data_IF_238014540417
#
_entry.id   IF_238014540417
#
_cell.length_a   1.000
_cell.length_b   1.000
_cell.length_c   1.000
_cell.angle_alpha   90.00
_cell.angle_beta   90.00
_cell.angle_gamma   90.00
#
_symmetry.space_group_name_H-M   'P 1'
#
loop_
_entity.id
_entity.type
_entity.pdbx_description
1 polymer ?
#
# COMPACT_ATOMS: atom_id res chain seq x y z
N UNK A 1 -4.33 -28.29 -6.23
CA UNK A 1 -5.60 -27.21 -6.00
C UNK A 1 -4.63 -26.18 -5.54
N UNK A 2 -3.49 -26.01 -4.58
CA UNK A 2 -2.93 -24.81 -4.52
C UNK A 2 -2.05 -24.47 -5.61
N UNK A 3 -1.75 -24.99 -6.32
CA UNK A 3 -1.19 -24.50 -7.51
C UNK A 3 -2.45 -23.93 -8.61
N UNK A 4 -3.65 -24.26 -8.51
CA UNK A 4 -4.41 -23.72 -9.48
C UNK A 4 -5.12 -22.36 -8.71
N UNK A 5 -4.84 -21.88 -7.31
CA UNK A 5 -4.99 -20.79 -7.19
C UNK A 5 -4.37 -19.84 -7.13
N UNK A 6 -2.99 -20.28 -7.13
CA UNK A 6 -1.46 -19.59 -7.83
C UNK A 6 -1.24 -19.02 -8.87
N UNK A 7 -1.87 -19.91 -9.80
CA UNK A 7 -2.06 -19.43 -11.01
C UNK A 7 -3.38 -18.25 -11.43
N UNK A 8 -3.97 -19.06 -11.33
CA UNK A 8 -5.64 -17.81 -11.27
C UNK A 8 -4.85 -16.66 -10.19
N UNK A 9 -4.88 -16.45 -9.19
CA UNK A 9 -4.35 -15.10 -8.33
C UNK A 9 -3.13 -14.37 -9.04
N UNK A 10 -2.07 -15.17 -9.85
CA UNK A 10 -0.96 -14.21 -11.01
C UNK A 10 -1.85 -13.86 -12.11
N UNK A 11 -2.57 -14.48 -12.98
CA UNK A 11 -2.91 -14.37 -14.33
C UNK A 11 -4.95 -13.18 -13.78
N UNK A 12 -4.76 -12.86 -12.62
CA UNK A 12 -6.00 -12.10 -12.56
C UNK A 12 -5.66 -10.84 -13.65
N UNK A 13 -6.87 -10.06 -13.69
CA UNK A 13 -7.01 -8.73 -14.39
C UNK A 13 -6.52 -7.81 -13.20
N UNK A 14 -5.49 -7.45 -13.18
CA UNK A 14 -4.62 -6.71 -11.89
C UNK A 14 -5.00 -5.18 -12.37
N UNK A 15 -5.77 -4.61 -13.74
CA UNK A 15 -5.93 -3.57 -14.43
C UNK A 15 -7.80 -3.32 -13.55
N UNK A 16 -8.21 -4.26 -13.95
CA UNK A 16 -10.02 -4.50 -13.03
C UNK A 16 -9.99 -4.44 -11.45
N UNK A 17 -9.14 -4.84 -10.94
CA UNK A 17 -8.73 -5.42 -9.74
C UNK A 17 -8.11 -4.03 -8.33
N UNK A 18 -7.37 -3.20 -9.64
CA UNK A 18 -6.70 -2.10 -9.26
C UNK A 18 -8.04 -0.81 -9.42
N UNK A 19 -9.07 -0.78 -10.02
CA UNK A 19 -10.04 -0.60 -10.61
C UNK A 19 -11.04 -0.41 -8.84
N UNK A 20 -11.33 -1.48 -9.41
CA UNK A 20 -12.23 -2.24 -8.19
C UNK A 20 -11.80 -1.69 -6.69
N UNK A 21 -10.39 -1.63 -6.18
CA UNK A 21 -9.91 -1.30 -5.10
C UNK A 21 -10.15 0.44 -5.22
N UNK A 22 -9.65 1.21 -5.49
CA UNK A 22 -9.64 2.35 -5.89
C UNK A 22 -11.23 2.79 -5.64
N UNK A 23 -12.39 2.54 -6.34
CA UNK A 23 -13.68 2.69 -6.53
C UNK A 23 -13.93 2.21 -5.06
N UNK A 24 -13.47 1.20 -4.31
CA UNK A 24 -13.89 1.09 -2.85
C UNK A 24 -13.34 1.90 -1.96
N UNK A 25 -12.27 2.08 -2.06
CA UNK A 25 -11.77 2.57 -1.09
C UNK A 25 -12.03 4.67 -1.23
N UNK A 26 -12.59 5.31 -2.73
CA UNK A 26 -13.20 6.10 -2.80
C UNK A 26 -14.41 6.37 -1.61
N UNK A 27 -15.11 5.79 -2.14
CA UNK A 27 -16.42 5.07 -1.79
C UNK A 27 -16.72 5.32 -0.11
N UNK A 28 -15.73 4.27 0.53
CA UNK A 28 -15.55 4.65 1.84
C UNK A 28 -14.96 5.92 2.50
N UNK A 29 -13.93 6.21 1.79
CA UNK A 29 -13.22 7.38 2.18
C UNK A 29 -13.96 8.65 2.65
N UNK A 30 -15.34 8.99 1.33
CA UNK A 30 -16.19 9.72 1.04
C UNK A 30 -17.41 9.48 2.23
N UNK A 31 -17.60 8.41 2.36
CA UNK A 31 -18.33 8.30 3.62
C UNK A 31 -17.94 8.24 4.85
N UNK A 32 -16.37 7.85 5.32
CA UNK A 32 -16.46 8.10 6.63
C UNK A 32 -14.88 8.73 7.17
N UNK A 33 -14.70 9.34 6.00
CA UNK A 33 -13.91 10.81 6.15
C UNK A 33 -12.34 10.09 6.20
N UNK A 34 -11.37 11.48 6.05
CA UNK A 34 -10.14 10.40 5.84
C UNK A 34 -9.02 9.81 7.10
N UNK A 35 -9.94 9.98 8.38
CA UNK A 35 -9.49 9.06 9.24
C UNK A 35 -9.46 7.64 8.76
N UNK A 36 -10.50 7.21 8.61
CA UNK A 36 -10.64 5.88 7.87
C UNK A 36 -9.48 5.12 7.35
N UNK A 37 -8.59 5.83 6.77
CA UNK A 37 -7.62 4.98 6.32
C UNK A 37 -6.45 4.75 7.32
N UNK A 38 -6.50 5.99 8.21
CA UNK A 38 -5.79 5.85 9.03
C UNK A 38 -6.04 4.49 10.46
N UNK A 39 -7.15 4.37 10.76
CA UNK A 39 -7.89 3.68 11.38
C UNK A 39 -7.56 2.09 10.60
N UNK A 40 -7.71 1.68 9.64
CA UNK A 40 -7.53 0.42 9.26
C UNK A 40 -5.84 0.26 9.17
N UNK A 41 -4.95 1.28 8.89
CA UNK A 41 -3.62 0.94 8.92
C UNK A 41 -3.20 0.64 10.21
N UNK A 42 -3.40 1.35 11.04
CA UNK A 42 -3.39 1.00 13.22
C UNK A 42 -4.17 -0.77 12.80
N UNK A 43 -5.20 -1.04 12.83
CA UNK A 43 -5.68 -2.27 12.49
C UNK A 43 -4.82 -3.23 11.62
N UNK A 44 -4.39 -3.37 10.90
CA UNK A 44 -3.11 -4.29 9.78
C UNK A 44 -1.95 -3.85 10.82
N UNK A 45 -1.83 -3.37 11.37
CA UNK A 45 -0.61 -2.78 12.32
C UNK A 45 -0.24 -4.06 13.57
N UNK A 46 -1.47 -3.80 14.15
CA UNK A 46 -1.96 -4.99 15.07
C UNK A 46 -1.85 -6.19 14.80
N UNK A 47 -2.52 -6.24 13.48
CA UNK A 47 -2.74 -8.05 12.70
C UNK A 47 -0.85 -8.19 12.40
N UNK A 48 -0.13 -7.15 11.86
CA UNK A 48 1.01 -7.86 11.73
C UNK A 48 1.91 -8.12 12.76
N UNK A 49 1.69 -6.86 13.82
CA UNK A 49 2.36 -7.38 15.10
C UNK A 49 1.76 -8.40 16.08
N UNK A 50 0.68 -9.13 15.84
CA UNK A 50 -0.12 -10.40 16.04
C UNK A 50 0.91 -12.07 15.45
N UNK A 51 0.93 -11.36 14.45
CA UNK A 51 1.90 -12.38 13.65
C UNK A 51 3.10 -12.51 13.80
N UNK A 52 3.72 -11.34 13.90
CA UNK A 52 5.12 -10.98 14.20
C UNK A 52 5.54 -10.08 15.56
N UNK A 53 5.55 -10.45 16.45
CA UNK A 53 6.10 -9.39 17.72
C UNK A 53 7.32 -8.36 17.28
N UNK A 54 8.09 -8.88 16.59
CA UNK A 54 9.45 -7.75 17.14
C UNK A 54 9.03 -7.21 14.84
N UNK A 55 7.95 -7.59 14.52
CA UNK A 55 8.00 -6.81 13.06
C UNK A 55 7.89 -4.93 13.58
N UNK A 56 7.52 -4.23 12.65
CA UNK A 56 8.64 -4.50 11.67
C UNK A 56 10.29 -4.57 11.97
N UNK A 57 10.65 -5.56 11.79
CA UNK A 57 12.39 -5.33 12.12
C UNK A 57 13.23 -3.89 11.27
N UNK A 58 13.97 -3.88 12.20
CA UNK A 58 15.00 -2.34 12.14
C UNK A 58 15.77 -2.36 10.74
N UNK A 59 16.02 -3.85 10.46
CA UNK A 59 16.78 -3.58 8.85
C UNK A 59 15.64 -2.98 8.24
N UNK A 60 14.30 -3.38 7.96
CA UNK A 60 13.21 -3.44 7.13
C UNK A 60 12.78 -1.76 7.39
N UNK A 61 12.40 -1.48 8.43
CA UNK A 61 12.24 -0.10 8.44
C UNK A 61 13.27 0.63 7.74
N UNK A 62 14.29 0.75 8.11
CA UNK A 62 15.60 1.97 7.85
C UNK A 62 15.36 1.32 5.78
N UNK A 63 15.26 0.29 5.24
CA UNK A 63 15.40 0.30 3.69
C UNK A 63 13.56 0.92 3.61
N UNK A 64 12.74 0.68 3.83
CA UNK A 64 11.75 0.97 3.81
C UNK A 64 11.99 2.78 3.93
N UNK A 65 12.06 3.15 4.75
CA UNK A 65 12.32 4.89 5.28
C UNK A 65 13.70 5.63 4.15
N UNK A 66 14.38 4.49 3.92
CA UNK A 66 15.14 5.10 2.45
C UNK A 66 15.11 4.94 0.92
N UNK A 67 13.58 4.04 0.82
CA UNK A 67 12.59 3.95 -0.19
C UNK A 67 12.00 4.66 -0.42
N UNK A 68 11.25 5.36 0.57
CA UNK A 68 10.47 6.32 0.88
C UNK A 68 11.31 7.98 0.43
N UNK A 69 12.17 8.20 0.77
CA UNK A 69 12.87 9.61 1.08
C UNK A 69 13.52 9.48 -0.99
N UNK A 70 14.14 8.30 -1.09
CA UNK A 70 14.20 7.79 -2.68
C UNK A 70 12.71 8.62 -3.92
N UNK A 71 11.91 7.65 -3.35
CA UNK A 71 10.51 8.22 -4.23
C UNK A 71 10.35 9.72 -4.15
N UNK A 72 10.79 10.18 -2.76
CA UNK A 72 10.30 11.40 -2.54
C UNK A 72 11.10 12.45 -3.32
N UNK A 73 12.30 12.81 -3.45
CA UNK A 73 13.21 12.86 -4.66
C UNK A 73 12.93 12.93 -5.72
N UNK A 74 12.21 11.77 -6.70
CA UNK A 74 11.93 11.79 -7.86
C UNK A 74 10.73 12.15 -8.07
N UNK A 75 9.91 11.87 -7.22
CA UNK A 75 8.31 13.37 -7.53
C UNK A 75 8.72 14.26 -7.13
N UNK A 76 9.60 14.98 -6.27
CA UNK A 76 10.53 16.22 -6.52
C UNK A 76 10.49 16.64 -8.08
N UNK A 77 11.74 16.31 -8.74
CA UNK A 77 12.57 16.31 -9.52
C UNK A 77 11.21 16.24 -10.81
N UNK A 78 10.39 15.50 -10.68
CA UNK A 78 9.17 15.15 -11.99
C UNK A 78 8.02 16.31 -11.92
N UNK A 79 7.86 16.70 -10.50
CA UNK A 79 6.98 17.82 -10.57
C UNK A 79 7.94 18.96 -10.67
N UNK A 80 8.81 19.77 -10.59
CA UNK A 80 9.64 20.28 -11.47
C UNK A 80 9.48 20.47 -12.94
N UNK A 81 10.17 19.31 -13.29
CA UNK A 81 10.32 19.12 -15.00
C UNK A 81 9.20 19.39 -15.57
N UNK A 82 7.74 19.35 -14.67
CA UNK A 82 6.42 20.12 -15.62
C UNK A 82 6.10 20.58 -15.67
N UNK A 83 6.87 21.91 -14.66
CA UNK A 83 6.33 23.80 -14.78
C UNK A 83 7.50 24.00 -15.33
N UNK A 84 8.50 23.62 -15.58
CA UNK A 84 9.75 24.14 -17.05
C UNK A 84 8.79 24.11 -18.06
#
# INVERSE_FOLDING_TARGET
MLTRGIREFVSRDWDATREAKDMYWAARIARLGPLEGLRIAEELRRQALAQDSKWPHPADRDQDLLSHARVAGLLRRASAARRA
#
